data_IF_123844328295
#
_entry.id   IF_123844328295
#
_cell.length_a   1.000
_cell.length_b   1.000
_cell.length_c   1.000
_cell.angle_alpha   90.00
_cell.angle_beta   90.00
_cell.angle_gamma   90.00
#
_symmetry.space_group_name_H-M   'P 1'
#
loop_
_entity.id
_entity.type
_entity.pdbx_description
1 polymer ?
#
# COMPACT_ATOMS: atom_id res chain seq x y z
N UNK A 1 11.68 -16.98 -1.85
CA UNK A 1 11.14 -17.98 -0.89
C UNK A 1 9.57 -17.59 -0.19
N UNK A 2 8.47 -18.13 -0.22
CA UNK A 2 7.34 -18.08 0.18
C UNK A 2 7.38 -17.40 2.05
N UNK A 3 6.50 -16.53 1.89
CA UNK A 3 6.84 -15.74 3.18
C UNK A 3 6.30 -16.35 4.46
N UNK A 4 6.88 -16.43 5.57
CA UNK A 4 6.51 -16.97 6.73
C UNK A 4 5.84 -15.69 7.48
N UNK A 5 5.04 -16.16 8.14
CA UNK A 5 4.08 -15.20 8.48
C UNK A 5 2.50 -14.33 8.19
N UNK A 6 2.54 -14.39 6.80
CA UNK A 6 1.49 -13.54 6.34
C UNK A 6 0.95 -14.09 5.93
N UNK A 7 -0.58 -13.96 5.26
CA UNK A 7 -1.48 -14.55 3.90
C UNK A 7 -1.51 -13.10 3.44
N UNK A 8 -1.51 -13.39 2.14
CA UNK A 8 -1.83 -12.64 0.88
C UNK A 8 -2.96 -13.02 0.06
N UNK A 9 -4.04 -12.83 -0.16
CA UNK A 9 -5.23 -13.56 -0.87
C UNK A 9 -4.43 -12.89 -2.43
N UNK A 10 -3.91 -11.64 -3.01
CA UNK A 10 -3.93 -11.69 -4.13
C UNK A 10 -2.80 -10.90 -4.08
N UNK A 11 -1.70 -12.03 -5.02
CA UNK A 11 -0.21 -11.81 -5.07
C UNK A 11 -0.03 -10.50 -5.71
N UNK A 12 1.20 -9.89 -5.34
CA UNK A 12 1.81 -8.91 -6.38
C UNK A 12 2.83 -9.01 -6.53
N UNK A 13 3.75 -8.81 -7.59
CA UNK A 13 5.06 -8.31 -8.01
C UNK A 13 5.82 -7.47 -7.09
N UNK A 14 6.25 -8.65 -5.60
CA UNK A 14 6.51 -7.30 -5.02
C UNK A 14 7.91 -7.96 -4.16
N UNK A 15 8.69 -6.46 -3.26
CA UNK A 15 9.92 -7.16 -2.33
C UNK A 15 9.39 -7.05 -1.03
N UNK A 16 9.13 -7.58 -0.11
CA UNK A 16 8.76 -7.57 1.48
C UNK A 16 10.13 -6.69 2.17
N UNK A 17 9.90 -5.95 2.95
CA UNK A 17 11.30 -5.51 3.84
C UNK A 17 12.17 -6.46 4.71
N UNK A 18 11.49 -7.27 5.28
CA UNK A 18 12.44 -8.76 5.44
C UNK A 18 13.27 -9.00 4.92
N UNK A 19 12.97 -9.06 3.36
CA UNK A 19 13.78 -9.63 2.26
C UNK A 19 14.93 -9.06 2.03
N UNK A 20 14.51 -8.04 2.53
CA UNK A 20 16.21 -6.61 2.07
C UNK A 20 16.99 -6.09 3.67
N UNK A 21 16.10 -6.41 4.64
CA UNK A 21 17.14 -6.49 5.80
C UNK A 21 16.29 -5.28 6.44
N UNK A 22 15.33 -4.49 6.32
CA UNK A 22 14.77 -2.95 6.32
C UNK A 22 13.56 -2.85 7.12
N UNK A 23 12.79 -4.38 7.71
CA UNK A 23 11.46 -4.34 8.73
C UNK A 23 11.84 -3.14 9.37
N UNK A 24 12.75 -3.83 10.32
CA UNK A 24 12.69 -2.51 11.72
C UNK A 24 12.71 -1.35 11.24
N UNK A 25 13.39 -0.56 10.25
CA UNK A 25 13.45 0.69 9.92
C UNK A 25 12.36 0.94 9.27
N UNK A 26 11.57 0.05 8.57
CA UNK A 26 10.60 0.59 7.95
C UNK A 26 9.15 0.71 9.53
N UNK A 27 9.34 -0.15 10.21
CA UNK A 27 8.18 -0.04 11.58
C UNK A 27 8.70 1.05 12.17
N UNK A 28 9.96 1.99 12.33
CA UNK A 28 10.21 3.23 13.12
C UNK A 28 9.53 4.29 12.50
N UNK A 29 9.57 4.08 10.68
CA UNK A 29 8.69 5.11 10.14
C UNK A 29 7.25 5.14 10.54
N UNK A 30 6.80 3.74 10.34
CA UNK A 30 5.07 3.75 10.67
C UNK A 30 5.11 4.16 12.20
N UNK A 31 5.64 4.19 13.34
CA UNK A 31 5.29 4.44 14.57
C UNK A 31 6.10 6.07 14.74
N UNK A 32 7.04 6.78 14.04
CA UNK A 32 7.28 8.21 14.76
C UNK A 32 6.46 8.96 12.89
N UNK A 33 6.12 8.50 12.23
CA UNK A 33 5.27 9.41 11.05
C UNK A 33 4.16 8.92 10.62
N UNK A 34 4.24 7.90 10.77
CA UNK A 34 2.64 7.26 10.17
C UNK A 34 1.66 7.68 11.24
N UNK A 35 2.03 6.62 12.62
CA UNK A 35 1.00 6.60 13.48
C UNK A 35 0.73 8.36 13.69
N UNK A 36 1.50 9.18 14.27
CA UNK A 36 0.75 10.68 13.92
C UNK A 36 -0.21 11.09 13.20
N UNK A 37 0.14 10.69 11.90
CA UNK A 37 -1.00 11.56 11.50
C UNK A 37 -2.30 10.36 11.40
N UNK A 38 -2.22 9.27 11.51
CA UNK A 38 -3.34 8.25 11.58
C UNK A 38 -3.90 9.07 12.53
N UNK A 39 -3.57 8.65 14.01
CA UNK A 39 -4.33 9.97 15.09
C UNK A 39 -5.17 10.60 14.69
N UNK A 40 -4.81 11.55 14.34
CA UNK A 40 -5.04 12.90 13.82
C UNK A 40 -6.62 12.73 13.09
N UNK A 41 -6.22 11.28 11.64
CA UNK A 41 -7.23 11.81 10.82
C UNK A 41 -8.64 10.96 11.29
N UNK A 42 -7.83 9.48 12.40
CA UNK A 42 -9.08 8.74 12.88
C UNK A 42 -9.12 8.69 14.36
N UNK A 43 -9.42 10.18 15.00
CA UNK A 43 -9.52 10.44 16.71
C UNK A 43 -10.31 8.74 17.26
N UNK A 44 -9.65 8.59 18.21
CA UNK A 44 -10.36 7.37 19.07
C UNK A 44 -9.61 6.13 18.90
N UNK A 45 -8.90 5.88 17.20
CA UNK A 45 -7.91 4.81 17.52
C UNK A 45 -6.49 5.05 17.79
N UNK A 46 -6.43 4.01 18.82
CA UNK A 46 -5.03 3.98 19.22
C UNK A 46 -4.05 2.86 19.29
N UNK A 47 -3.20 2.61 18.55
CA UNK A 47 -2.11 1.78 18.64
C UNK A 47 -0.34 1.81 18.83
N UNK A 48 0.19 1.82 19.85
CA UNK A 48 1.63 1.68 20.26
C UNK A 48 2.54 0.37 20.70
N UNK A 49 3.31 0.25 20.14
CA UNK A 49 3.85 0.53 18.40
C UNK A 49 2.56 -0.31 17.69
N UNK A 50 2.58 0.33 16.47
CA UNK A 50 1.45 -0.04 15.16
C UNK A 50 2.36 -1.39 14.94
N UNK A 51 1.82 -2.27 14.53
CA UNK A 51 1.87 -3.28 14.13
C UNK A 51 2.04 -4.05 12.70
N UNK A 52 2.91 -4.07 11.81
CA UNK A 52 2.57 -4.31 10.34
C UNK A 52 3.85 -5.34 10.49
N UNK A 53 2.95 -6.42 9.50
CA UNK A 53 4.08 -7.88 9.34
C UNK A 53 4.25 -7.62 7.99
N UNK A 54 3.46 -7.42 7.16
CA UNK A 54 3.38 -7.15 5.59
C UNK A 54 3.48 -5.64 4.81
N UNK A 55 4.74 -5.23 4.76
CA UNK A 55 5.47 -4.41 4.71
C UNK A 55 6.40 -4.69 3.27
N UNK A 56 5.81 -4.16 2.36
CA UNK A 56 6.35 -4.46 0.67
C UNK A 56 6.36 -3.26 -0.14
N UNK A 57 7.25 -3.44 -1.13
CA UNK A 57 7.25 -2.64 -2.60
C UNK A 57 6.94 -3.08 -3.11
N UNK A 58 5.83 -2.51 -4.24
CA UNK A 58 4.97 -3.36 -5.38
C UNK A 58 5.30 -3.05 -6.50
N UNK A 59 5.94 -3.55 -7.73
CA UNK A 59 6.28 -3.07 -9.07
C UNK A 59 5.11 -3.19 -9.99
N UNK A 60 4.44 -2.38 -10.74
CA UNK A 60 3.70 -2.68 -11.72
C UNK A 60 4.01 -2.37 -13.08
N UNK A 61 4.22 -3.19 -14.13
CA UNK A 61 4.90 -2.77 -15.50
C UNK A 61 3.38 -3.15 -16.86
N UNK A 62 3.39 -2.58 -17.85
CA UNK A 62 2.55 -3.28 -18.34
C UNK A 62 2.33 -4.67 -19.26
N UNK A 63 3.88 -5.20 -19.76
CA UNK A 63 3.88 -6.38 -19.83
C UNK A 63 4.06 -8.02 -18.90
N UNK A 64 3.71 -7.39 -17.70
CA UNK A 64 3.88 -8.46 -16.48
C UNK A 64 2.37 -8.20 -15.34
N UNK A 65 2.77 -7.66 -14.54
CA UNK A 65 1.60 -7.31 -13.58
C UNK A 65 1.36 -5.50 -13.30
N UNK A 66 0.66 -5.70 -14.40
CA UNK A 66 -0.28 -3.88 -14.60
C UNK A 66 -1.67 -3.56 -13.66
N UNK A 67 -1.35 -4.60 -12.71
CA UNK A 67 -3.31 -4.47 -12.27
C UNK A 67 -3.23 -4.88 -10.78
N UNK A 68 -4.14 -4.52 -9.93
CA UNK A 68 -4.37 -5.40 -9.05
C UNK A 68 -6.11 -5.96 -8.85
N UNK A 69 -6.62 -6.80 -8.65
CA UNK A 69 -8.09 -6.86 -8.63
C UNK A 69 -8.55 -6.49 -7.88
N UNK A 70 -9.86 -6.02 -7.69
CA UNK A 70 -10.80 -5.81 -6.10
C UNK A 70 -10.61 -6.29 -5.21
N UNK A 71 -10.31 -5.80 -3.94
CA UNK A 71 -9.80 -6.76 -2.90
C UNK A 71 -10.25 -6.20 -1.67
N UNK A 72 -10.01 -6.56 -0.34
CA UNK A 72 -10.06 -6.44 0.92
C UNK A 72 -8.31 -6.38 1.12
N UNK A 73 -7.97 -5.46 2.16
CA UNK A 73 -6.79 -5.57 2.71
C UNK A 73 -6.68 -6.50 3.86
N UNK A 74 -5.45 -7.28 4.53
CA UNK A 74 -5.33 -7.79 5.70
C UNK A 74 -4.94 -7.04 7.11
N UNK A 75 -5.78 -6.01 7.03
CA UNK A 75 -5.36 -5.01 8.13
C UNK A 75 -6.20 -4.21 8.75
N UNK A 76 -6.37 -3.49 9.68
CA UNK A 76 -6.97 -2.58 10.22
C UNK A 76 -7.38 -1.20 8.99
N UNK A 77 -5.77 -0.74 9.34
CA UNK A 77 -5.70 0.42 8.08
C UNK A 77 -4.60 -0.22 7.01
N UNK A 78 -4.51 0.50 6.19
CA UNK A 78 -3.47 0.45 4.65
C UNK A 78 -3.50 1.84 4.44
N UNK A 79 -1.43 1.66 4.75
CA UNK A 79 -0.87 2.88 4.14
C UNK A 79 -0.05 2.28 2.72
N UNK A 80 -0.40 3.38 1.80
CA UNK A 80 -0.30 3.19 0.20
C UNK A 80 0.85 4.41 0.08
N UNK A 81 1.88 4.01 -0.37
CA UNK A 81 2.61 5.60 -0.58
C UNK A 81 3.61 5.67 -2.03
N UNK A 82 3.05 6.53 -2.46
CA UNK A 82 3.93 6.16 -4.06
C UNK A 82 5.46 6.78 -4.31
N UNK A 83 6.34 5.87 -4.96
CA UNK A 83 7.75 5.95 -4.43
C UNK A 83 8.14 6.90 -6.25
N UNK A 84 7.62 6.82 -7.36
CA UNK A 84 8.14 7.55 -8.13
C UNK A 84 6.49 8.19 -9.19
N UNK A 85 7.14 9.11 -10.11
CA UNK A 85 6.36 10.02 -10.67
C UNK A 85 5.19 9.82 -11.43
N UNK A 86 3.68 9.77 -11.66
CA UNK A 86 2.98 10.03 -12.66
C UNK A 86 3.15 10.89 -13.71
N UNK A 87 3.10 10.69 -14.60
CA UNK A 87 3.21 11.05 -15.94
C UNK A 87 4.84 11.38 -16.95
N UNK A 88 6.01 10.70 -15.86
CA UNK A 88 7.00 10.76 -15.41
C UNK A 88 7.92 9.42 -16.22
N UNK A 89 7.61 8.67 -14.94
CA UNK A 89 7.95 7.50 -14.31
C UNK A 89 6.98 6.44 -15.53
N UNK A 90 5.85 6.02 -15.53
CA UNK A 90 4.69 5.69 -15.85
C UNK A 90 3.60 6.40 -16.09
N UNK A 91 2.75 6.12 -16.89
CA UNK A 91 1.75 5.97 -17.43
C UNK A 91 0.17 5.27 -16.76
N UNK A 92 -0.80 5.65 -16.19
CA UNK A 92 -2.23 4.76 -16.01
C UNK A 92 -1.62 5.07 -14.40
N UNK A 93 -2.29 3.58 -13.73
CA UNK A 93 -2.50 3.44 -12.81
C UNK A 93 -2.90 3.85 -11.53
N UNK A 94 -2.82 4.05 -10.11
CA UNK A 94 -3.88 4.30 -9.35
C UNK A 94 -4.35 3.29 -8.36
N UNK A 95 -5.38 3.70 -7.66
CA UNK A 95 -6.25 3.05 -7.22
C UNK A 95 -7.63 3.62 -6.92
N UNK A 96 -8.56 2.34 -7.29
CA UNK A 96 -10.24 2.65 -7.41
C UNK A 96 -10.90 1.97 -5.77
N UNK A 97 -11.29 2.74 -5.46
CA UNK A 97 -12.40 2.14 -3.93
C UNK A 97 -13.74 2.27 -4.52
N UNK A 98 -13.87 1.28 -4.85
CA UNK A 98 -15.28 0.57 -5.37
C UNK A 98 -16.40 1.22 -4.74
N UNK A 99 -16.68 0.54 -3.37
CA UNK A 99 -17.98 1.26 -2.99
C UNK A 99 -18.08 2.91 -2.53
N UNK A 100 -17.61 4.18 -3.30
CA UNK A 100 -17.00 5.10 -3.62
C UNK A 100 -17.43 5.60 -4.72
N UNK A 101 -17.55 4.89 -5.74
CA UNK A 101 -16.94 5.31 -7.23
C UNK A 101 -15.76 6.27 -7.12
N UNK A 102 -14.87 6.35 -6.34
CA UNK A 102 -14.08 7.02 -5.99
C UNK A 102 -12.81 6.96 -6.99
N UNK A 103 -11.83 7.34 -7.88
CA UNK A 103 -10.51 6.94 -8.41
C UNK A 103 -9.16 8.12 -7.95
N UNK A 104 -8.25 7.62 -6.92
CA UNK A 104 -6.93 8.06 -6.53
C UNK A 104 -6.48 7.92 -7.68
N UNK A 105 -5.85 8.92 -8.68
CA UNK A 105 -4.83 8.44 -9.98
C UNK A 105 -3.90 9.97 -9.74
N UNK A 106 -3.07 9.69 -10.41
CA UNK A 106 -1.26 10.50 -10.24
C UNK A 106 -1.28 10.93 -8.72
N UNK A 107 -0.86 10.12 -7.71
CA UNK A 107 -0.33 10.26 -6.64
C UNK A 107 0.83 10.76 -6.60
N UNK A 108 1.54 12.00 -5.77
CA UNK A 108 2.39 12.70 -6.13
C UNK A 108 3.50 11.80 -5.33
N UNK A 109 4.69 11.79 -6.03
CA UNK A 109 5.78 10.98 -5.31
C UNK A 109 5.66 11.28 -4.01
N UNK A 110 6.37 10.77 -2.59
CA UNK A 110 6.54 10.88 -1.43
C UNK A 110 4.81 11.03 -0.01
N UNK A 111 3.91 10.91 -1.28
CA UNK A 111 2.20 11.05 -0.74
C UNK A 111 1.66 9.62 -0.72
N UNK A 112 1.23 9.70 0.39
CA UNK A 112 0.78 8.52 0.50
C UNK A 112 -1.20 8.18 0.63
N UNK A 113 -1.18 7.63 0.56
CA UNK A 113 -3.20 7.70 0.38
C UNK A 113 -2.78 6.41 2.11
N UNK A 114 -3.68 7.06 2.73
CA UNK A 114 -4.00 6.14 4.37
C UNK A 114 -5.98 5.17 4.50
N UNK A 115 -6.11 4.13 4.67
CA UNK A 115 -7.57 3.77 4.07
C UNK A 115 -7.61 2.83 4.93
N UNK A 116 -9.14 2.48 5.65
CA UNK A 116 -9.26 0.98 6.13
C UNK A 116 -9.07 -0.50 5.30
N UNK A 117 -8.48 -1.24 5.70
CA UNK A 117 -8.35 -2.34 5.07
C UNK A 117 -9.34 -3.40 4.76
N UNK A 118 -10.36 -2.99 6.13
CA UNK A 118 -11.48 -4.54 5.37
C UNK A 118 -13.00 -3.38 5.70
N UNK A 119 -13.51 -4.59 5.33
CA UNK A 119 -14.92 -4.51 4.78
C UNK A 119 -15.73 -3.16 4.03
N UNK A 120 -14.95 -1.96 4.22
CA UNK A 120 -15.84 -0.43 4.09
C UNK A 120 -14.76 -0.15 2.61
N UNK A 121 -13.55 -0.55 2.40
CA UNK A 121 -12.70 0.07 1.04
C UNK A 121 -12.14 -0.58 0.73
N UNK A 122 -13.01 -1.61 -0.38
CA UNK A 122 -12.97 -2.59 -1.74
C UNK A 122 -12.79 -2.23 -2.73
N UNK A 123 -11.31 -2.12 -2.75
CA UNK A 123 -10.23 -0.79 -3.55
C UNK A 123 -9.59 -2.20 -4.93
N UNK A 124 -9.03 -2.04 -5.89
CA UNK A 124 -8.36 -2.33 -7.04
C UNK A 124 -7.21 -1.22 -7.35
N UNK A 125 -6.19 -2.03 -7.63
CA UNK A 125 -5.39 -1.48 -8.48
C UNK A 125 -5.34 -1.11 -10.18
N UNK A 126 -5.57 0.13 -10.28
CA UNK A 126 -5.35 0.44 -11.54
C UNK A 126 -5.02 0.28 -12.85
N UNK A 127 -4.57 -0.16 -14.13
CA UNK A 127 -3.95 -0.76 -14.87
C UNK A 127 -3.02 0.23 -15.21
N UNK A 128 -1.47 -0.16 -15.18
CA UNK A 128 -0.40 0.78 -15.71
C UNK A 128 -0.13 0.36 -17.77
N UNK A 129 -0.54 1.76 -17.74
CA UNK A 129 -0.34 1.25 -19.44
C UNK A 129 0.52 1.37 -19.92
N UNK A 130 2.07 2.30 -19.17
CA UNK A 130 3.36 2.18 -19.48
C UNK A 130 4.44 2.95 -18.80
N UNK A 131 5.40 2.36 -18.72
CA UNK A 131 6.62 2.24 -17.95
C UNK A 131 6.62 1.69 -16.21
N UNK A 132 7.01 1.60 -15.34
CA UNK A 132 7.03 1.33 -14.39
C UNK A 132 6.71 1.98 -13.05
N UNK A 133 5.54 1.39 -12.53
CA UNK A 133 5.26 2.18 -11.04
C UNK A 133 5.61 1.26 -9.33
N UNK A 134 6.14 2.70 -8.76
CA UNK A 134 6.26 1.97 -7.60
C UNK A 134 5.46 2.57 -6.47
N UNK A 135 5.67 1.23 -5.52
CA UNK A 135 4.08 1.71 -4.38
C UNK A 135 4.61 0.90 -3.26
N UNK A 136 4.84 1.86 -1.91
CA UNK A 136 5.55 0.89 -0.78
C UNK A 136 4.34 0.67 0.29
N UNK A 137 3.84 -0.29 0.34
CA UNK A 137 2.43 -0.63 0.94
C UNK A 137 2.75 -1.21 2.37
N UNK A 138 2.04 -0.62 2.92
CA UNK A 138 1.88 -1.75 4.62
C UNK A 138 0.62 -1.76 4.88
N UNK A 139 0.10 -3.02 5.08
CA UNK A 139 -0.81 -3.51 6.18
C UNK A 139 -0.90 -3.49 7.96
N UNK A 140 -1.09 -2.29 7.98
CA UNK A 140 -1.12 -2.07 9.93
C UNK A 140 -2.11 -2.56 10.43
N UNK A 141 -1.90 -3.38 12.08
CA UNK A 141 -2.80 -3.52 12.96
C UNK A 141 -3.67 -4.65 12.16
N UNK A 142 -3.42 -5.99 11.24
CA UNK A 142 -3.79 -6.92 11.08
C UNK A 142 -4.92 -7.81 11.98
#
# INVERSE_FOLDING_TARGET
ARLAGGYENVPTDDIHMTQVGLQEHWLFILRDIVQPIQQKVFTGYYSDPPKAVLNFIVRYMPDRQNRLRPHHDASTYTVNLALNDAGKDFEGGGCRFLRYNCSVTSTRRGWALMQPGRLTHLHEGLPVTKGIRYIMVSFVDP
#
